data_IF_914582086311
#
_entry.id   IF_914582086311
#
_cell.length_a   1.000
_cell.length_b   1.000
_cell.length_c   1.000
_cell.angle_alpha   90.00
_cell.angle_beta   90.00
_cell.angle_gamma   90.00
#
_symmetry.space_group_name_H-M   'P 1'
#
loop_
_entity.id
_entity.type
_entity.pdbx_description
1 polymer ?
#
# COMPACT_ATOMS: atom_id res chain seq x y z
N UNK A 1 -9.53 -8.52 16.15
CA UNK A 1 -8.27 -8.02 15.21
C UNK A 1 -7.59 -7.36 15.44
N UNK A 2 -6.08 -7.47 14.93
CA UNK A 2 -5.42 -6.68 16.04
C UNK A 2 -4.79 -4.99 15.37
N UNK A 3 -4.22 -4.62 16.04
CA UNK A 3 -3.80 -3.08 15.56
C UNK A 3 -3.56 -2.80 13.97
N UNK A 4 -2.32 -3.72 13.52
CA UNK A 4 -2.05 -3.73 12.16
C UNK A 4 -3.46 -3.82 11.36
N UNK A 5 -4.04 -5.03 11.86
CA UNK A 5 -5.40 -5.29 10.59
C UNK A 5 -6.54 -3.91 10.77
N UNK A 6 -6.40 -3.11 11.97
CA UNK A 6 -7.24 -2.04 12.10
C UNK A 6 -6.83 -1.10 11.31
N UNK A 7 -5.26 -0.87 11.38
CA UNK A 7 -5.12 0.22 10.63
C UNK A 7 -5.34 -0.04 8.96
N UNK A 8 -4.94 -0.90 8.34
CA UNK A 8 -4.82 -1.64 6.96
C UNK A 8 -6.27 -1.12 6.28
N UNK A 9 -7.47 -1.72 7.52
CA UNK A 9 -9.30 -1.26 6.97
C UNK A 9 -9.34 -0.18 7.22
N UNK A 10 -8.59 1.46 7.93
CA UNK A 10 -8.54 2.13 8.16
C UNK A 10 -8.27 2.62 6.65
N UNK A 11 -7.25 2.55 6.14
CA UNK A 11 -6.12 2.72 4.94
C UNK A 11 -7.72 2.49 3.66
N UNK A 12 -8.46 1.62 3.76
CA UNK A 12 -9.31 1.15 3.15
C UNK A 12 -10.29 1.87 2.64
N UNK A 13 -11.26 2.33 4.10
CA UNK A 13 -11.90 3.08 4.27
C UNK A 13 -11.69 5.02 3.75
N UNK A 14 -10.28 5.03 4.05
CA UNK A 14 -9.78 6.06 4.08
C UNK A 14 -9.34 6.60 2.59
N UNK A 15 -9.17 5.92 1.96
CA UNK A 15 -8.22 5.97 0.67
C UNK A 15 -8.20 7.50 0.05
N UNK A 16 -9.78 7.70 0.11
CA UNK A 16 -9.90 9.15 -0.71
C UNK A 16 -8.74 10.09 0.22
N UNK A 17 -8.67 10.45 1.37
CA UNK A 17 -7.90 10.90 2.02
C UNK A 17 -6.04 10.66 1.68
N UNK A 18 -5.80 9.88 1.42
CA UNK A 18 -4.62 9.44 0.84
C UNK A 18 -4.46 10.06 -0.57
N UNK A 19 -5.30 10.13 -1.33
CA UNK A 19 -5.12 10.57 -2.38
C UNK A 19 -5.29 12.14 -2.59
N UNK A 20 -6.10 12.62 -1.76
CA UNK A 20 -5.49 14.33 -1.53
C UNK A 20 -4.37 14.61 -0.96
N UNK A 21 -3.46 13.62 0.09
CA UNK A 21 -2.01 14.30 0.45
C UNK A 21 -1.29 14.16 -1.02
N UNK A 22 -1.45 12.52 -1.56
CA UNK A 22 -1.00 12.99 -3.13
C UNK A 22 -1.08 13.89 -3.66
N UNK A 23 -1.51 14.72 -4.04
CA UNK A 23 -2.34 15.61 -4.70
C UNK A 23 -1.94 16.76 -4.03
N UNK A 24 -2.42 17.13 -2.85
CA UNK A 24 -1.34 18.45 -2.22
C UNK A 24 0.08 18.56 -2.67
N UNK A 25 0.74 17.63 -2.16
CA UNK A 25 2.29 17.40 -2.38
C UNK A 25 2.58 17.41 -3.91
N UNK A 26 1.85 17.13 -4.60
CA UNK A 26 2.26 17.53 -5.81
C UNK A 26 1.75 18.66 -6.58
N UNK A 27 1.03 19.37 -5.79
CA UNK A 27 0.89 20.81 -5.90
C UNK A 27 1.39 22.07 -5.51
N UNK A 28 1.98 21.57 -4.74
CA UNK A 28 3.38 21.80 -3.34
C UNK A 28 4.66 21.78 -4.30
N UNK A 29 5.05 20.85 -5.07
CA UNK A 29 5.85 20.40 -5.70
C UNK A 29 6.08 21.50 -7.25
N UNK A 30 4.81 21.45 -7.65
CA UNK A 30 4.46 22.48 -8.57
C UNK A 30 4.87 23.61 -8.67
N UNK A 31 3.90 23.79 -7.82
CA UNK A 31 4.47 25.48 -7.05
C UNK A 31 6.26 26.15 -6.51
N UNK A 32 6.41 24.97 -6.21
CA UNK A 32 8.15 24.73 -6.23
C UNK A 32 8.84 25.27 -7.09
N UNK A 33 8.42 24.05 -8.09
CA UNK A 33 9.28 24.56 -9.42
C UNK A 33 8.59 25.35 -10.12
N UNK A 34 7.75 25.82 -10.51
CA UNK A 34 7.65 27.60 -10.92
C UNK A 34 8.04 28.34 -10.28
N UNK A 35 8.03 28.26 -8.98
CA UNK A 35 8.54 29.27 -8.31
C UNK A 35 10.32 29.95 -8.33
N UNK A 36 10.60 28.52 -8.97
CA UNK A 36 12.15 28.17 -9.05
C UNK A 36 12.81 29.27 -9.69
N UNK A 37 13.65 30.37 -9.60
CA UNK A 37 14.26 31.14 -9.97
C UNK A 37 15.44 30.68 -10.96
N UNK A 38 15.10 30.47 -12.76
CA UNK A 38 16.20 30.26 -13.29
C UNK A 38 17.38 31.11 -13.32
N UNK A 39 17.87 31.72 -12.64
CA UNK A 39 19.04 32.86 -12.59
C UNK A 39 18.95 33.14 -11.04
N UNK A 40 20.43 32.19 -10.78
CA UNK A 40 20.77 32.53 -9.17
C UNK A 40 21.38 33.86 -9.51
N UNK A 41 21.39 34.82 -8.25
CA UNK A 41 22.18 35.93 -7.72
C UNK A 41 23.55 35.73 -7.65
N UNK A 42 24.37 35.81 -8.38
CA UNK A 42 25.77 35.64 -8.56
C UNK A 42 25.56 36.08 -6.92
N UNK A 43 25.29 36.80 -6.16
CA UNK A 43 25.48 37.10 -4.56
C UNK A 43 24.76 36.79 -3.62
N UNK A 44 23.80 35.73 -4.09
CA UNK A 44 23.04 34.70 -2.80
C UNK A 44 23.98 34.21 -2.50
N UNK A 45 24.04 34.60 -0.88
CA UNK A 45 24.48 34.29 -0.03
C UNK A 45 23.42 33.46 1.31
N UNK A 46 23.80 32.26 1.93
CA UNK A 46 22.78 31.96 2.91
C UNK A 46 22.42 32.92 4.21
N UNK A 47 21.85 32.60 5.26
CA UNK A 47 21.90 33.17 5.99
C UNK A 47 23.20 33.74 7.03
N UNK A 48 23.92 33.07 7.02
CA UNK A 48 25.06 33.15 7.56
C UNK A 48 26.42 34.55 6.49
N UNK A 49 25.53 34.64 5.92
CA UNK A 49 26.32 35.73 5.09
C UNK A 49 27.60 35.31 4.43
N UNK A 50 28.09 34.48 4.38
CA UNK A 50 29.60 33.44 3.97
C UNK A 50 29.04 32.44 2.99
N UNK A 51 28.33 31.67 3.09
CA UNK A 51 28.16 30.37 2.23
C UNK A 51 27.48 30.91 0.77
N UNK A 52 27.75 30.64 -0.20
CA UNK A 52 26.73 30.89 -1.58
C UNK A 52 25.95 30.22 -2.01
N UNK A 53 24.88 30.67 -2.19
CA UNK A 53 23.79 30.00 -2.36
C UNK A 53 23.94 28.85 -3.80
N UNK A 54 23.96 27.60 -3.10
CA UNK A 54 24.60 27.01 -4.34
C UNK A 54 22.77 26.48 -4.84
N UNK A 55 22.22 26.63 -5.91
CA UNK A 55 21.34 25.89 -6.64
C UNK A 55 21.72 24.33 -6.88
N UNK A 56 20.92 23.45 -6.34
CA UNK A 56 21.29 22.45 -7.70
C UNK A 56 20.93 22.91 -9.08
N UNK A 57 21.75 22.03 -9.74
CA UNK A 57 21.69 22.37 -11.62
C UNK A 57 20.11 22.36 -12.09
N UNK A 58 19.37 23.35 -12.99
CA UNK A 58 17.94 23.20 -12.88
C UNK A 58 17.69 22.03 -13.97
N UNK A 59 18.73 21.03 -14.43
CA UNK A 59 18.27 19.86 -15.39
C UNK A 59 17.80 18.65 -14.26
N UNK A 60 18.47 18.60 -12.71
CA UNK A 60 18.02 17.86 -11.93
C UNK A 60 16.94 18.05 -11.69
N UNK A 61 16.57 19.44 -10.72
CA UNK A 61 15.09 19.62 -10.29
C UNK A 61 14.24 19.31 -11.41
N UNK A 62 14.45 19.66 -12.56
CA UNK A 62 13.43 19.34 -13.53
C UNK A 62 13.32 17.39 -13.81
N UNK A 63 14.54 16.86 -13.70
CA UNK A 63 14.33 15.44 -13.91
C UNK A 63 13.75 14.73 -12.29
N UNK A 64 14.10 15.44 -10.98
CA UNK A 64 13.62 15.22 -9.40
C UNK A 64 11.84 15.45 -9.79
N UNK A 65 11.69 16.04 -10.23
CA UNK A 65 9.72 16.95 -10.28
C UNK A 65 9.10 16.01 -11.57
N UNK A 66 9.93 15.93 -12.46
CA UNK A 66 9.21 14.84 -13.46
C UNK A 66 9.02 13.34 -13.21
N UNK A 67 10.27 12.70 -12.19
CA UNK A 67 10.24 11.33 -11.38
C UNK A 67 9.04 11.54 -10.42
N UNK A 68 8.93 12.37 -9.73
CA UNK A 68 7.98 12.71 -8.69
C UNK A 68 6.25 13.10 -9.14
N UNK A 69 6.48 13.60 -10.02
CA UNK A 69 4.89 13.45 -10.95
C UNK A 69 4.78 12.12 -11.14
N UNK A 70 5.85 11.11 -12.17
CA UNK A 70 5.23 10.66 -12.53
C UNK A 70 4.92 9.13 -11.63
N UNK A 71 5.71 9.25 -10.29
CA UNK A 71 5.89 8.27 -9.32
C UNK A 71 4.14 8.73 -8.62
N UNK A 72 3.72 9.61 -8.39
CA UNK A 72 2.41 10.14 -7.78
C UNK A 72 1.59 9.66 -8.68
N UNK A 73 1.30 9.95 -10.26
CA UNK A 73 0.72 9.31 -10.90
C UNK A 73 0.53 8.26 -11.29
N UNK A 74 1.03 7.35 -10.88
CA UNK A 74 1.09 5.61 -10.74
C UNK A 74 0.21 5.03 -9.39
N UNK A 75 0.79 6.12 -8.44
CA UNK A 75 -0.01 5.77 -6.97
C UNK A 75 -1.01 6.41 -7.08
N UNK A 76 -1.74 7.47 -7.61
CA UNK A 76 -3.16 7.65 -7.74
C UNK A 76 -3.67 6.88 -8.40
N UNK A 77 -3.14 6.38 -9.43
CA UNK A 77 -3.31 5.02 -10.48
C UNK A 77 -4.09 3.57 -9.76
N UNK A 78 -3.16 3.57 -8.75
CA UNK A 78 -3.10 2.08 -7.54
C UNK A 78 -3.80 2.65 -6.73
N UNK A 79 -4.23 3.44 -6.05
CA UNK A 79 -5.27 3.90 -5.20
C UNK A 79 -6.48 4.33 -5.63
N UNK A 80 -6.87 4.38 -6.96
CA UNK A 80 -7.74 4.47 -7.53
C UNK A 80 -8.49 2.74 -7.87
N UNK A 81 -7.39 1.90 -8.18
CA UNK A 81 -7.85 0.36 -8.23
C UNK A 81 -8.22 0.30 -7.38
N UNK A 82 -7.21 0.04 -6.13
CA UNK A 82 -7.43 -0.24 -4.57
C UNK A 82 -9.49 0.22 -4.65
N UNK A 83 -9.41 1.33 -4.28
CA UNK A 83 -10.35 2.24 -3.75
C UNK A 83 -12.02 1.44 -4.48
N UNK A 84 -11.62 1.19 -5.97
CA UNK A 84 -12.76 0.67 -6.86
C UNK A 84 -13.23 -0.52 -6.50
N UNK A 85 -11.81 -1.62 -6.27
CA UNK A 85 -12.68 -3.21 -5.83
C UNK A 85 -12.95 -2.98 -4.76
N UNK A 86 -12.19 -2.46 -3.62
CA UNK A 86 -12.97 -2.14 -2.18
C UNK A 86 -14.78 -1.61 -1.80
N UNK A 87 -14.78 -0.46 -2.80
CA UNK A 87 -15.81 -0.04 -2.35
C UNK A 87 -17.10 -0.94 -3.61
N UNK A 88 -16.87 -2.07 -4.51
CA UNK A 88 -17.24 -3.20 -5.19
C UNK A 88 -17.70 -4.26 -3.48
N UNK A 89 -16.79 -4.00 -2.74
CA UNK A 89 -17.22 -4.97 -1.66
C UNK A 89 -17.67 -4.50 -0.49
N UNK A 90 -17.89 -3.21 -0.20
CA UNK A 90 -18.05 -2.22 0.63
C UNK A 90 -20.04 -2.15 0.53
N UNK A 91 -20.40 -2.12 -0.70
CA UNK A 91 -21.63 -2.12 -1.34
C UNK A 91 -22.10 -3.48 -1.36
N UNK A 92 -21.59 -4.60 -1.14
CA UNK A 92 -22.20 -5.73 -0.63
C UNK A 92 -22.39 -5.92 0.83
N UNK A 93 -22.04 -5.35 1.74
CA UNK A 93 -22.11 -5.18 2.52
C UNK A 93 -23.74 -5.06 3.52
N UNK A 94 -24.38 -5.19 4.35
CA UNK A 94 -25.76 -4.39 4.85
C UNK A 94 -24.55 -3.47 5.90
N UNK A 95 -25.81 -2.02 6.30
CA UNK A 95 -25.84 -1.18 6.73
C UNK A 95 -25.09 -1.52 8.48
N UNK A 96 -25.57 -2.75 8.53
CA UNK A 96 -25.25 -2.69 9.93
C UNK A 96 -23.32 -3.30 10.22
N UNK A 97 -23.00 -4.49 9.12
CA UNK A 97 -21.57 -4.15 8.70
C UNK A 97 -20.83 -3.47 8.72
N UNK A 98 -21.01 -2.35 7.75
CA UNK A 98 -21.00 -1.17 7.55
C UNK A 98 -20.76 -0.68 8.68
N UNK A 99 -21.52 -0.05 9.33
CA UNK A 99 -21.55 0.71 10.80
C UNK A 99 -20.26 -0.16 11.81
N UNK A 100 -20.48 -1.31 11.82
CA UNK A 100 -19.54 -2.24 12.82
C UNK A 100 -18.09 -1.94 12.35
N UNK A 101 -18.04 -2.20 11.33
CA UNK A 101 -16.48 -2.04 10.61
C UNK A 101 -15.82 -0.23 11.03
N UNK A 102 -16.94 0.37 10.64
CA UNK A 102 -16.64 2.08 10.88
C UNK A 102 -16.18 1.99 12.72
N UNK A 103 -16.93 1.32 13.60
CA UNK A 103 -17.08 1.29 15.05
C UNK A 103 -15.32 0.78 15.39
N UNK A 104 -15.49 -0.43 14.85
CA UNK A 104 -13.88 -1.12 15.18
C UNK A 104 -12.63 -0.21 14.67
N UNK A 105 -12.53 0.78 13.54
CA UNK A 105 -11.37 1.42 13.13
C UNK A 105 -11.62 2.56 14.17
N UNK A 106 -12.82 3.16 14.80
CA UNK A 106 -12.86 4.48 15.98
C UNK A 106 -12.77 3.40 17.40
N UNK A 107 -12.12 2.13 17.29
CA UNK A 107 -12.00 1.88 18.69
C UNK A 107 -13.32 2.05 19.64
N UNK A 108 -14.39 1.73 19.20
CA UNK A 108 -15.89 1.90 20.40
C UNK A 108 -15.76 0.55 21.67
N UNK A 109 -15.43 1.12 22.63
CA UNK A 109 -15.62 0.09 23.62
C UNK A 109 -16.62 -0.56 24.00
N UNK A 110 -17.78 -0.77 23.42
CA UNK A 110 -19.38 -1.88 23.16
C UNK A 110 -19.18 -2.35 21.95
N UNK A 111 -17.93 -2.88 21.04
CA UNK A 111 -18.72 -3.95 19.78
C UNK A 111 -19.06 -5.07 20.35
N UNK A 112 -20.20 -5.47 19.55
CA UNK A 112 -20.54 -6.73 19.62
C UNK A 112 -19.38 -7.41 18.58
N UNK A 113 -18.89 -8.31 19.00
CA UNK A 113 -17.24 -8.88 18.31
C UNK A 113 -18.28 -10.28 17.14
N UNK A 114 -17.81 -9.36 15.98
CA UNK A 114 -17.85 -10.39 14.90
C UNK A 114 -17.02 -10.32 14.00
N UNK A 115 -16.02 -11.67 14.62
CA UNK A 115 -14.53 -11.95 14.15
C UNK A 115 -15.31 -12.68 12.61
N UNK A 116 -16.40 -13.07 12.48
CA UNK A 116 -16.66 -13.70 11.11
C UNK A 116 -16.36 -12.54 9.90
N UNK A 117 -17.09 -11.40 10.15
CA UNK A 117 -17.21 -10.00 9.05
C UNK A 117 -15.81 -9.73 9.63
N UNK A 118 -14.97 -9.76 10.07
CA UNK A 118 -13.44 -8.77 10.13
C UNK A 118 -12.56 -10.03 9.36
N UNK A 119 -12.30 -11.57 9.33
CA UNK A 119 -11.90 -12.17 8.62
C UNK A 119 -12.39 -12.04 7.09
N UNK A 120 -13.63 -12.04 7.53
CA UNK A 120 -14.00 -11.59 5.57
C UNK A 120 -13.63 -10.48 5.09
N UNK A 121 -13.51 -9.81 5.76
CA UNK A 121 -13.03 -8.16 5.60
C UNK A 121 -11.75 -8.15 5.01
N UNK A 122 -10.65 -8.67 5.94
CA UNK A 122 -9.24 -8.84 5.68
C UNK A 122 -8.68 -9.90 4.80
N UNK A 123 -9.75 -10.84 4.33
CA UNK A 123 -9.37 -11.87 3.28
C UNK A 123 -9.80 -11.20 1.86
N UNK A 124 -10.47 -10.24 1.80
CA UNK A 124 -11.24 -9.43 0.35
C UNK A 124 -9.97 -8.21 0.16
N UNK A 125 -9.35 -7.21 1.08
CA UNK A 125 -8.36 -6.71 1.64
C UNK A 125 -7.57 -7.33 1.12
N UNK A 126 -6.66 -9.05 1.24
CA UNK A 126 -5.87 -9.50 1.06
C UNK A 126 -5.45 -9.72 -0.37
N UNK A 127 -6.99 -10.21 -1.08
CA UNK A 127 -7.01 -10.26 -2.35
C UNK A 127 -7.19 -9.02 -3.55
N UNK A 128 -7.58 -8.04 -2.93
CA UNK A 128 -7.42 -6.43 -3.64
C UNK A 128 -5.60 -6.70 -3.62
N UNK A 129 -4.80 -6.05 -2.49
CA UNK A 129 -3.22 -6.59 -2.39
C UNK A 129 -2.52 -7.32 -3.77
N UNK A 130 -3.25 -8.22 -3.74
CA UNK A 130 -3.01 -9.79 -4.76
C UNK A 130 -2.78 -8.74 -6.01
N UNK A 131 -4.27 -8.87 -6.36
CA UNK A 131 -4.89 -8.20 -8.02
C UNK A 131 -3.87 -6.95 -8.27
N UNK A 132 -3.50 -6.14 -7.07
CA UNK A 132 -3.26 -4.92 -7.38
C UNK A 132 -1.51 -5.25 -7.39
N UNK A 133 -0.91 -5.55 -6.69
CA UNK A 133 0.15 -6.51 -7.44
C UNK A 133 0.48 -7.29 -8.58
N UNK A 134 -0.14 -7.90 -9.11
CA UNK A 134 -0.13 -8.71 -10.31
C UNK A 134 -0.38 -7.59 -11.93
N UNK A 135 -1.39 -6.66 -11.59
CA UNK A 135 -2.21 -4.99 -12.32
C UNK A 135 -0.76 -4.90 -12.82
N UNK A 136 -0.09 -4.41 -11.10
CA UNK A 136 0.78 -2.62 -11.54
C UNK A 136 2.40 -3.07 -11.28
N UNK A 137 2.40 -4.60 -11.40
CA UNK A 137 3.94 -5.24 -11.70
C UNK A 137 5.09 -4.75 -10.54
N UNK A 138 3.87 -4.73 -9.24
CA UNK A 138 4.34 -4.01 -8.18
C UNK A 138 5.40 -5.52 -7.67
N UNK A 139 6.71 -5.06 -7.00
CA UNK A 139 7.62 -6.31 -5.97
C UNK A 139 6.48 -6.73 -4.97
N UNK A 140 5.96 -7.95 -5.11
CA UNK A 140 5.33 -8.88 -3.71
C UNK A 140 6.58 -8.78 -2.60
N UNK A 141 6.09 -7.67 -1.99
CA UNK A 141 6.50 -8.40 -0.24
C UNK A 141 5.73 -9.24 0.13
N UNK A 142 6.34 -10.64 -0.06
CA UNK A 142 5.89 -11.72 0.40
C UNK A 142 5.87 -11.79 1.71
N UNK A 143 5.09 -11.08 2.29
CA UNK A 143 5.46 -11.14 3.90
C UNK A 143 3.80 -11.93 4.37
N UNK A 144 3.54 -12.92 4.07
CA UNK A 144 3.13 -14.02 5.31
C UNK A 144 3.85 -15.16 5.24
N UNK A 145 4.55 -15.64 6.39
CA UNK A 145 4.90 -16.69 7.61
C UNK A 145 4.92 -17.49 6.65
N UNK A 146 5.61 -18.56 6.70
CA UNK A 146 6.28 -20.09 7.04
C UNK A 146 7.46 -20.04 6.68
N UNK A 147 8.07 -20.21 7.83
CA UNK A 147 8.95 -21.44 7.85
C UNK A 147 8.33 -22.92 7.41
N UNK A 148 8.20 -22.72 6.27
CA UNK A 148 7.56 -24.25 5.72
C UNK A 148 8.82 -25.24 6.07
N UNK A 149 8.66 -25.85 6.92
CA UNK A 149 9.53 -26.91 6.76
C UNK A 149 9.85 -27.71 5.98
N UNK A 150 11.05 -27.54 5.46
CA UNK A 150 11.35 -28.00 4.20
C UNK A 150 11.14 -29.77 4.25
N UNK A 151 11.31 -30.47 5.23
CA UNK A 151 11.01 -31.40 6.08
C UNK A 151 9.95 -31.80 6.15
N UNK A 152 8.85 -31.57 6.30
CA UNK A 152 7.58 -31.54 6.33
C UNK A 152 6.76 -32.00 5.06
N UNK A 153 7.44 -31.27 4.22
CA UNK A 153 6.91 -31.37 3.08
C UNK A 153 7.25 -32.32 2.57
N UNK A 154 9.08 -32.50 2.00
CA UNK A 154 9.70 -33.53 1.74
C UNK A 154 9.19 -35.38 2.99
N UNK A 155 8.84 -35.07 3.87
CA UNK A 155 8.19 -35.95 4.97
C UNK A 155 6.96 -36.22 4.39
N UNK A 156 5.92 -35.75 3.74
CA UNK A 156 4.67 -36.03 3.12
C UNK A 156 5.24 -36.47 1.43
N UNK A 157 5.52 -36.37 0.69
CA UNK A 157 5.75 -37.34 -0.32
C UNK A 157 6.47 -37.70 -0.20
N UNK A 158 7.52 -38.49 1.21
CA UNK A 158 8.42 -39.46 0.72
C UNK A 158 7.52 -40.99 1.45
N UNK A 159 6.37 -40.12 2.72
CA UNK A 159 4.98 -41.10 2.87
C UNK A 159 4.43 -41.30 1.87
N UNK A 160 3.86 -40.50 0.64
CA UNK A 160 2.63 -40.73 -0.47
C UNK A 160 3.97 -41.78 -1.08
N UNK A 161 5.12 -41.35 -1.86
CA UNK A 161 5.76 -42.15 -2.78
C UNK A 161 6.27 -43.68 -1.94
N UNK A 162 6.75 -43.36 -0.97
CA UNK A 162 6.57 -45.12 -0.23
C UNK A 162 5.21 -46.55 -0.10
N UNK A 163 4.29 -44.95 0.25
CA UNK A 163 2.80 -46.00 -0.23
C UNK A 163 2.71 -46.88 -1.53
N UNK A 164 3.14 -45.23 -2.67
CA UNK A 164 3.00 -46.07 -4.14
C UNK A 164 4.16 -46.95 -4.30
N UNK A 165 5.61 -47.19 -3.66
CA UNK A 165 6.11 -48.12 -4.24
C UNK A 165 5.76 -49.51 -3.59
N UNK A 166 5.17 -49.81 -2.34
CA UNK A 166 4.75 -51.09 -1.48
C UNK A 166 3.52 -51.23 -2.17
N UNK A 167 2.59 -50.85 -2.93
CA UNK A 167 1.66 -51.50 -3.94
C UNK A 167 1.88 -52.32 -5.07
N UNK A 168 3.22 -52.62 -5.85
CA UNK A 168 3.48 -53.70 -6.31
C UNK A 168 4.36 -54.77 -5.99
N UNK A 169 3.36 -55.23 -5.43
CA UNK A 169 3.84 -56.89 -5.29
C UNK A 169 3.65 -58.20 -5.90
N UNK A 170 4.70 -58.50 -6.69
CA UNK A 170 4.53 -59.61 -7.66
C UNK A 170 5.10 -60.43 -6.46
#
# INVERSE_FOLDING_TARGET
MDELDRELLFEYLYTQNRKNSIRARLNELEKIYHNYSFISSPFAYQEDGMTPVRHPPFDLIVNDFVDMEQLAKRCLQIEDYKHHEFMKYWDTLNRDEQTYLKQIVNQCDNLKDNSALEIQTLNEIHQIEEATGHRFHLAYDLAIDQNANIDDVKSTMDQVLGMLTNGQGI
#
